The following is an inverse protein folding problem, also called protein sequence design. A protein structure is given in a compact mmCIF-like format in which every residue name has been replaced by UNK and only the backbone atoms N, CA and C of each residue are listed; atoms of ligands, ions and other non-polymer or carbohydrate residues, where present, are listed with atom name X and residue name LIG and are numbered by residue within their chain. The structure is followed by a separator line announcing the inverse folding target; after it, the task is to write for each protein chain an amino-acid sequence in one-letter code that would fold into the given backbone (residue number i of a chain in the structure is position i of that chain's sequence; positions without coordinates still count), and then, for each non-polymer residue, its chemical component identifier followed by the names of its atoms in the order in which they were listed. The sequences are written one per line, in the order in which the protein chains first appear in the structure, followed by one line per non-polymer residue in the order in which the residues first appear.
data_IF_687585494487
#
_entry.id   IF_687585494487
#
_cell.length_a   1.000
_cell.length_b   1.000
_cell.length_c   1.000
_cell.angle_alpha   90.00
_cell.angle_beta   90.00
_cell.angle_gamma   90.00
#
_symmetry.space_group_name_H-M   'P 1'
#
loop_
_entity.id
_entity.type
_entity.pdbx_description
1 polymer ?
#
# COMPACT_ATOMS: atom_id res chain seq x y z
N UNK A 1 1.04 -15.52 -2.07
CA UNK A 1 0.18 -15.16 -1.07
C UNK A 1 0.18 -13.46 -1.19
N UNK A 2 -0.54 -12.92 -0.42
CA UNK A 2 -0.90 -11.59 -0.89
C UNK A 2 -0.03 -10.84 -0.50
N UNK A 3 0.35 -9.59 -1.35
CA UNK A 3 1.14 -8.42 -0.58
C UNK A 3 1.35 -8.13 0.79
N UNK A 4 0.15 -7.72 1.05
CA UNK A 4 -0.03 -6.98 2.16
C UNK A 4 0.53 -7.88 3.67
N UNK A 5 0.38 -9.32 3.27
CA UNK A 5 0.31 -10.34 4.40
C UNK A 5 2.06 -10.30 4.20
N UNK A 6 2.04 -10.06 2.57
CA UNK A 6 3.99 -10.50 2.20
C UNK A 6 4.68 -9.80 2.91
N UNK A 7 4.45 -8.20 3.08
CA UNK A 7 5.30 -7.06 3.32
C UNK A 7 4.75 -6.71 4.91
N UNK A 8 3.08 -6.88 5.41
CA UNK A 8 3.11 -5.96 6.67
C UNK A 8 3.01 -7.30 7.74
N UNK A 9 2.65 -8.82 7.35
CA UNK A 9 2.20 -9.88 7.94
C UNK A 9 1.08 -10.43 7.71
N UNK A 10 0.73 -11.51 8.20
CA UNK A 10 -1.00 -12.06 7.64
C UNK A 10 -1.98 -11.50 8.94
N UNK A 11 -1.57 -10.61 9.94
CA UNK A 11 -2.10 -9.61 10.76
C UNK A 11 -3.16 -8.75 9.76
N UNK A 12 -2.19 -8.05 9.23
CA UNK A 12 -2.77 -6.93 8.51
C UNK A 12 -3.76 -7.16 7.17
N UNK A 13 -3.70 -8.44 6.84
CA UNK A 13 -4.29 -9.31 5.46
C UNK A 13 -5.92 -9.50 6.23
N UNK A 14 -5.78 -9.92 7.28
CA UNK A 14 -7.31 -10.33 8.42
C UNK A 14 -7.96 -9.01 8.99
N UNK A 15 -6.91 -7.98 9.17
CA UNK A 15 -7.61 -6.81 9.52
C UNK A 15 -8.43 -6.09 8.47
N UNK A 16 -7.54 -6.45 6.89
CA UNK A 16 -8.21 -5.53 5.92
C UNK A 16 -9.56 -6.58 5.27
N UNK A 17 -9.34 -7.79 5.60
CA UNK A 17 -11.03 -8.41 5.63
C UNK A 17 -11.80 -8.45 6.63
N UNK A 18 -11.64 -8.50 7.56
CA UNK A 18 -12.23 -8.46 8.96
C UNK A 18 -12.73 -6.99 9.15
N UNK A 19 -12.37 -5.98 8.52
CA UNK A 19 -13.06 -4.50 8.77
C UNK A 19 -14.44 -4.44 7.90
N UNK A 20 -14.46 -5.13 7.20
CA UNK A 20 -16.15 -5.35 6.70
C UNK A 20 -17.17 -5.16 7.58
N UNK A 21 -16.95 -5.55 8.60
CA UNK A 21 -17.92 -5.54 9.69
C UNK A 21 -17.78 -4.75 10.56
N UNK A 22 -16.60 -4.66 10.97
CA UNK A 22 -16.42 -3.57 12.61
C UNK A 22 -15.46 -2.62 12.46
N UNK A 23 -16.04 -1.57 12.21
CA UNK A 23 -15.45 -0.15 13.39
C UNK A 23 -15.15 -0.25 14.74
N UNK A 24 -14.28 -0.35 15.04
CA UNK A 24 -13.37 -0.11 16.49
C UNK A 24 -12.05 -0.01 16.77
N UNK A 25 -11.66 1.36 16.93
CA UNK A 25 -10.81 1.67 17.95
C UNK A 25 -9.31 1.13 18.13
N UNK A 26 -8.59 2.02 17.17
CA UNK A 26 -6.78 2.27 18.00
C UNK A 26 -7.50 3.89 18.16
N UNK A 27 -7.50 4.25 19.10
CA UNK A 27 -6.95 5.57 19.75
C UNK A 27 -5.87 6.59 19.62
N UNK A 28 -5.81 7.39 18.69
CA UNK A 28 -4.87 8.37 18.62
C UNK A 28 -5.24 9.61 19.27
N UNK A 29 -4.66 10.35 19.52
CA UNK A 29 -5.72 11.51 20.02
C UNK A 29 -6.19 12.78 18.94
N UNK A 30 -7.47 12.65 18.93
CA UNK A 30 -8.26 13.41 18.13
C UNK A 30 -8.00 14.75 19.01
N UNK A 31 -6.64 15.27 18.73
CA UNK A 31 -6.79 16.78 18.90
C UNK A 31 -6.87 17.77 17.32
N UNK A 32 -8.31 18.20 17.77
CA UNK A 32 -8.38 19.16 17.02
C UNK A 32 -7.97 19.51 14.84
N UNK A 33 -9.07 19.37 14.32
CA UNK A 33 -9.34 19.92 13.03
C UNK A 33 -8.26 20.11 12.05
N UNK A 34 -7.25 19.21 12.17
CA UNK A 34 -6.09 18.57 11.22
C UNK A 34 -6.37 17.66 10.65
N UNK A 35 -6.69 17.19 9.19
CA UNK A 35 -6.87 16.46 8.33
C UNK A 35 -5.93 15.40 8.13
N UNK A 36 -5.96 14.48 8.47
CA UNK A 36 -4.78 12.80 8.47
C UNK A 36 -4.39 13.19 7.32
N UNK A 37 -2.98 13.42 7.01
CA UNK A 37 -2.30 13.53 5.61
C UNK A 37 -3.01 12.20 4.92
N UNK A 38 -2.93 12.24 3.59
CA UNK A 38 -3.55 11.38 2.79
C UNK A 38 -2.84 10.04 2.69
N UNK A 39 -1.55 10.86 2.74
CA UNK A 39 0.00 9.53 2.80
C UNK A 39 -0.06 8.37 4.67
N UNK A 40 -0.85 8.98 5.68
CA UNK A 40 -0.92 8.80 6.72
C UNK A 40 -2.45 7.71 6.77
N UNK A 41 -3.17 8.42 6.04
CA UNK A 41 -4.64 7.59 6.22
C UNK A 41 -3.65 5.68 6.04
N UNK A 42 -4.63 4.88 6.72
CA UNK A 42 -4.67 3.34 6.99
C UNK A 42 -5.87 2.91 5.67
N UNK A 43 -5.86 1.78 5.92
CA UNK A 43 -6.77 0.83 5.42
C UNK A 43 -8.40 1.30 5.29
N UNK A 44 -8.65 1.91 6.65
CA UNK A 44 -9.88 1.45 7.29
C UNK A 44 -9.84 3.32 7.69
N UNK A 45 -9.40 4.40 7.01
CA UNK A 45 -9.41 5.49 7.45
C UNK A 45 -8.79 6.10 8.44
N UNK A 46 -8.67 5.00 9.20
CA UNK A 46 -7.36 4.94 10.55
C UNK A 46 -5.91 5.91 10.64
N UNK A 47 -5.52 6.47 11.77
CA UNK A 47 -3.68 7.06 11.32
C UNK A 47 -3.23 5.96 11.04
N UNK A 48 -2.04 5.39 10.46
CA UNK A 48 -1.31 4.74 10.03
C UNK A 48 0.40 4.87 8.97
N UNK A 49 1.05 5.14 10.04
CA UNK A 49 2.15 5.13 9.80
C UNK A 49 2.68 4.75 8.38
N UNK A 50 2.28 3.64 8.21
CA UNK A 50 2.19 2.93 6.94
C UNK A 50 0.73 2.44 6.19
N UNK A 51 0.37 3.97 6.27
CA UNK A 51 -0.93 3.55 5.69
C UNK A 51 -1.09 3.68 4.06
N UNK A 52 -0.14 4.24 3.45
CA UNK A 52 -0.36 4.30 1.87
C UNK A 52 0.05 3.32 1.37
N UNK A 53 1.39 2.82 1.66
CA UNK A 53 2.22 1.37 1.78
C UNK A 53 1.19 -0.07 1.78
N UNK A 54 -0.29 0.35 2.76
CA UNK A 54 -0.95 -0.52 2.89
C UNK A 54 -1.70 -1.16 1.91
N UNK A 55 -2.37 0.24 1.54
CA UNK A 55 -3.53 0.34 0.60
C UNK A 55 -2.96 0.31 -0.51
N UNK A 56 -1.50 0.73 -0.89
CA UNK A 56 -0.91 0.36 -2.21
C UNK A 56 -0.33 -1.58 -2.23
N UNK A 57 -0.34 -1.94 -1.47
CA UNK A 57 -0.11 -3.53 -1.02
C UNK A 57 -1.48 -4.17 -1.37
N UNK A 58 -2.47 -3.25 -0.77
CA UNK A 58 -4.13 -3.82 -1.00
C UNK A 58 -4.21 -3.72 -2.37
N UNK A 59 -4.24 -2.51 -3.40
CA UNK A 59 -4.63 -2.31 -4.79
C UNK A 59 -3.74 -3.36 -5.02
N UNK A 60 -2.44 -3.72 -5.74
CA UNK A 60 -1.74 -4.91 -6.02
C UNK A 60 -2.28 -6.25 -5.60
N UNK A 61 -3.12 -6.24 -4.92
CA UNK A 61 -3.78 -7.42 -4.11
C UNK A 61 -4.91 -8.16 -5.05
N UNK A 62 -5.95 -6.77 -5.69
CA UNK A 62 -7.19 -6.76 -5.51
C UNK A 62 -6.70 -6.86 -7.34
N UNK A 63 -5.32 -6.68 -7.80
CA UNK A 63 -5.06 -6.80 -9.70
C UNK A 63 -4.27 -7.90 -10.37
N UNK A 64 -5.31 -8.70 -10.71
CA UNK A 64 -5.37 -10.08 -11.00
C UNK A 64 -4.27 -10.21 -12.12
N UNK A 65 -3.30 -9.14 -12.53
CA UNK A 65 -2.51 -8.82 -13.22
C UNK A 65 -1.10 -8.82 -12.83
N UNK A 66 -1.42 -8.32 -11.27
CA UNK A 66 0.32 -8.04 -10.61
C UNK A 66 0.07 -9.07 -8.96
N UNK A 67 -0.75 -10.16 -9.02
CA UNK A 67 -0.51 -10.97 -8.26
C UNK A 67 0.38 -11.83 -7.91
N UNK A 68 0.61 -12.03 -9.38
CA UNK A 68 1.95 -12.93 -9.61
C UNK A 68 3.44 -12.56 -9.41
N UNK A 69 3.33 -11.32 -8.85
CA UNK A 69 4.63 -10.50 -8.64
C UNK A 69 5.32 -10.69 -7.61
N UNK A 70 5.90 -11.74 -6.80
CA UNK A 70 6.17 -11.81 -5.17
C UNK A 70 7.46 -11.98 -4.93
N UNK A 71 8.12 -10.91 -6.20
CA UNK A 71 9.73 -10.68 -6.24
C UNK A 71 10.17 -9.21 -6.23
N UNK A 72 8.98 -8.29 -5.83
CA UNK A 72 9.01 -6.80 -5.56
C UNK A 72 8.27 -6.61 -4.24
N UNK A 73 8.96 -5.26 -3.87
CA UNK A 73 8.42 -5.37 -1.93
C UNK A 73 7.79 -3.81 -2.55
N UNK A 74 6.87 -3.32 -1.84
CA UNK A 74 6.20 -1.86 -1.48
C UNK A 74 6.58 -1.25 -0.07
N UNK A 75 7.56 -0.06 -0.23
CA UNK A 75 7.97 1.00 0.64
C UNK A 75 6.95 2.10 0.78
N UNK A 76 7.01 2.85 1.92
CA UNK A 76 6.66 4.16 1.53
C UNK A 76 7.73 4.92 2.66
N UNK A 77 8.10 6.49 1.63
CA UNK A 77 8.95 7.20 2.73
C UNK A 77 7.45 8.82 2.40
N UNK A 78 7.05 8.98 3.67
CA UNK A 78 5.94 10.14 3.32
C UNK A 78 5.05 9.76 2.32
N UNK A 79 5.06 10.89 1.31
CA UNK A 79 3.75 10.48 -0.08
C UNK A 79 4.65 10.15 -1.20
N UNK A 80 5.82 9.25 -0.63
CA UNK A 80 6.22 8.70 -1.64
C UNK A 80 6.36 6.76 -2.06
N UNK A 81 5.78 6.45 -2.74
CA UNK A 81 5.68 5.42 -2.99
C UNK A 81 6.75 4.36 -3.63
N UNK A 82 8.33 3.38 -2.44
CA UNK A 82 8.92 3.09 -3.18
C UNK A 82 8.86 1.51 -3.72
N UNK A 83 9.06 1.48 -4.64
CA UNK A 83 9.02 0.31 -5.03
C UNK A 83 10.30 -0.65 -5.30
N UNK A 84 10.73 -1.64 -5.01
CA UNK A 84 12.32 -2.60 -4.47
C UNK A 84 11.78 -3.83 -5.16
N UNK A 85 12.55 -4.26 -6.18
CA UNK A 85 13.15 -6.07 -6.10
C UNK A 85 12.63 -5.97 -8.00
N UNK A 86 12.38 -7.24 -8.03
CA UNK A 86 11.94 -7.73 -9.58
C UNK A 86 10.89 -7.44 -10.34
N UNK A 87 10.50 -6.93 -11.14
CA UNK A 87 9.68 -7.26 -11.89
C UNK A 87 9.15 -8.29 -13.60
N UNK A 88 9.00 -8.82 -13.49
CA UNK A 88 8.34 -9.64 -15.45
C UNK A 88 8.67 -9.08 -16.49
N UNK A 89 8.20 -7.58 -16.89
CA UNK A 89 8.63 -6.78 -18.07
C UNK A 89 8.20 -5.14 -17.53
N UNK A 90 8.33 -4.53 -18.27
CA UNK A 90 8.09 -3.05 -17.89
C UNK A 90 6.64 -2.60 -17.96
N UNK A 91 5.91 -3.48 -18.81
CA UNK A 91 4.58 -3.48 -18.63
C UNK A 91 4.13 -3.56 -16.93
N UNK A 92 4.37 -4.47 -16.56
CA UNK A 92 3.83 -5.19 -14.94
C UNK A 92 4.51 -3.64 -14.51
N UNK A 93 5.62 -2.97 -14.57
CA UNK A 93 6.10 -2.04 -14.17
C UNK A 93 4.93 -0.77 -14.61
N UNK A 94 4.94 0.08 -15.33
CA UNK A 94 4.41 1.08 -15.76
C UNK A 94 2.65 0.69 -15.02
N UNK A 95 2.05 -0.88 -15.28
CA UNK A 95 0.78 -1.41 -14.24
C UNK A 95 1.09 -0.63 -12.67
N UNK A 96 2.06 -1.29 -12.32
CA UNK A 96 2.42 -0.96 -10.84
C UNK A 96 1.98 0.36 -10.62
N UNK A 97 3.28 1.40 -11.37
CA UNK A 97 3.18 2.75 -11.16
C UNK A 97 1.83 3.79 -11.52
N UNK A 98 1.22 2.84 -12.60
CA UNK A 98 -0.01 3.37 -12.43
C UNK A 98 -1.17 3.70 -11.56
N UNK A 99 -1.25 1.93 -10.91
CA UNK A 99 -1.85 1.50 -9.69
C UNK A 99 -1.51 2.17 -8.56
N UNK A 100 -0.34 2.43 -7.82
CA UNK A 100 0.41 3.14 -7.04
C UNK A 100 -0.32 4.64 -7.28
N UNK A 101 -0.19 5.56 -8.21
CA UNK A 101 -0.28 7.02 -8.46
C UNK A 101 -2.17 7.17 -8.12
N UNK A 102 -2.57 5.74 -8.38
CA UNK A 102 -4.30 6.20 -7.96
C UNK A 102 -4.42 6.08 -7.00
N UNK A 103 -3.72 5.55 -5.57
CA UNK A 103 -4.05 5.38 -4.15
C UNK A 103 -4.07 7.01 -4.07
N UNK A 104 -4.69 7.40 -2.71
CA UNK A 104 -5.07 8.54 -2.37
C UNK A 104 -3.92 8.71 -1.22
N UNK A 105 -3.35 9.36 -1.27
CA UNK A 105 -1.85 9.79 -0.97
C UNK A 105 -0.54 9.56 -1.40
N UNK A 106 -0.89 9.05 -2.60
CA UNK A 106 0.73 8.87 -3.36
C UNK A 106 0.90 10.57 -4.27
N UNK A 107 2.21 10.59 -4.09
CA UNK A 107 2.65 12.09 -4.60
C UNK A 107 3.74 11.41 -5.48
N UNK A 108 4.05 10.43 -5.11
CA UNK A 108 5.10 10.26 -6.40
C UNK A 108 5.83 8.31 -5.83
N UNK A 109 5.82 8.19 -6.88
CA UNK A 109 6.77 6.52 -7.42
C UNK A 109 8.01 6.21 -7.55
N UNK A 110 8.65 5.93 -6.45
CA UNK A 110 10.05 5.63 -6.50
C UNK A 110 10.47 4.39 -7.28
N UNK A 111 10.66 4.12 -8.70
CA UNK A 111 10.81 2.73 -8.91
C UNK A 111 12.46 2.80 -9.80
N UNK A 112 13.67 3.12 -8.93
CA UNK A 112 14.78 2.94 -8.79
C UNK A 112 15.48 2.13 -8.54
N UNK A 113 14.61 1.43 -7.67
CA UNK A 113 15.56 0.17 -6.73
C UNK A 113 14.53 -1.41 -7.64
N UNK A 114 14.08 -1.22 -8.38
CA UNK A 114 13.39 -2.07 -9.44
C UNK A 114 13.86 -2.64 -10.65
N UNK A 115 14.30 -3.95 -10.34
CA UNK A 115 14.76 -4.74 -11.62
C UNK A 115 13.82 -4.81 -12.66
N UNK A 116 13.75 -4.76 -13.75
CA UNK A 116 13.02 -5.54 -15.25
C UNK A 116 13.72 -6.88 -15.53
N UNK A 117 13.35 -7.88 -15.26
CA UNK A 117 13.93 -9.09 -16.01
C UNK A 117 12.69 -9.72 -16.61
#
# INVERSE_FOLDING_TARGET
MGWLSRIFGKDEEKKAKSSSTTRSTAQAPASTGEAIPPERVGLNGEYDQSGLAKRVALAFDQDSQLDDVETLWVAQTSGTVVLKGTVPSQQTLDKMVSVANGVNGATDVDTTQVTVG
#
